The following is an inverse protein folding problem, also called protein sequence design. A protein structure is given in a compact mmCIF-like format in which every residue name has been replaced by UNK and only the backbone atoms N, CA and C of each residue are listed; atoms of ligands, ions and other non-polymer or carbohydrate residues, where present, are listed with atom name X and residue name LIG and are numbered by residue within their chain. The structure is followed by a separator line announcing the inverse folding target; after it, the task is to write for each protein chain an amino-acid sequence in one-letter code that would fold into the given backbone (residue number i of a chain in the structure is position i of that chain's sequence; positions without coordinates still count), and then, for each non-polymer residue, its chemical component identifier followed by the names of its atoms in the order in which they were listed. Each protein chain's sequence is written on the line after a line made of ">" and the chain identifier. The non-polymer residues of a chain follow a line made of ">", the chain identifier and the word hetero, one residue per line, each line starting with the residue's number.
data_IF_627334146167
#
_entry.id   IF_627334146167
#
_cell.length_a   1.000
_cell.length_b   1.000
_cell.length_c   1.000
_cell.angle_alpha   90.00
_cell.angle_beta   90.00
_cell.angle_gamma   90.00
#
_symmetry.space_group_name_H-M   'P 1'
#
loop_
_entity.id
_entity.type
_entity.pdbx_description
1 polymer ?
#
# COMPACT_ATOMS: atom_id res chain seq x y z
N UNK A 1 -31.97 37.99 28.39
CA UNK A 1 -30.57 37.48 27.14
C UNK A 1 -30.28 35.44 27.36
N UNK A 2 -29.78 35.13 28.14
CA UNK A 2 -29.62 33.75 28.34
C UNK A 2 -31.01 32.77 27.54
N UNK A 3 -31.96 32.85 27.51
CA UNK A 3 -33.26 32.09 27.21
C UNK A 3 -32.96 32.04 25.65
N UNK A 4 -33.00 33.16 24.70
CA UNK A 4 -32.77 33.49 23.65
C UNK A 4 -31.64 32.92 22.83
N UNK A 5 -30.31 33.20 23.49
CA UNK A 5 -28.84 32.18 23.19
C UNK A 5 -29.52 30.69 23.22
N UNK A 6 -29.70 29.56 24.25
CA UNK A 6 -29.93 28.64 23.83
C UNK A 6 -31.09 28.19 23.09
N UNK A 7 -32.19 29.29 22.41
CA UNK A 7 -32.95 28.76 21.67
C UNK A 7 -32.10 28.60 20.09
N UNK A 8 -31.53 29.45 20.20
CA UNK A 8 -31.10 29.67 18.51
C UNK A 8 -29.85 28.75 18.54
N UNK A 9 -28.76 28.13 19.38
CA UNK A 9 -28.33 27.09 19.59
C UNK A 9 -29.04 25.61 19.48
N UNK A 10 -29.64 25.60 20.19
CA UNK A 10 -30.90 24.50 19.76
C UNK A 10 -31.62 24.28 18.22
N UNK A 11 -31.48 25.14 17.61
CA UNK A 11 -31.99 25.25 16.23
C UNK A 11 -30.95 25.23 15.38
N UNK A 12 -29.60 25.42 15.53
CA UNK A 12 -28.35 24.96 14.67
C UNK A 12 -27.99 23.79 14.78
N UNK A 13 -28.04 23.27 15.98
CA UNK A 13 -28.13 21.88 15.89
C UNK A 13 -28.56 20.78 15.38
N UNK A 14 -30.17 21.05 15.51
CA UNK A 14 -30.67 20.30 14.42
C UNK A 14 -30.75 20.68 13.21
N UNK A 15 -30.32 21.96 12.43
CA UNK A 15 -29.86 22.03 11.34
C UNK A 15 -28.69 21.22 10.74
N UNK A 16 -27.84 20.74 11.49
CA UNK A 16 -26.45 20.33 11.79
C UNK A 16 -26.38 18.67 11.37
N UNK A 17 -27.82 18.33 12.46
CA UNK A 17 -28.07 16.68 12.71
C UNK A 17 -28.94 16.52 10.87
N UNK A 18 -29.57 17.29 10.90
CA UNK A 18 -30.51 17.28 9.99
C UNK A 18 -29.42 17.17 8.58
N UNK A 19 -28.53 18.18 8.37
CA UNK A 19 -27.31 17.98 7.28
C UNK A 19 -26.32 16.78 6.93
N UNK A 20 -26.26 16.32 8.27
CA UNK A 20 -25.80 15.37 8.32
C UNK A 20 -26.04 13.58 8.38
N UNK A 21 -27.09 13.79 8.55
CA UNK A 21 -28.54 12.62 8.03
C UNK A 21 -28.66 12.68 6.80
N UNK A 22 -28.99 13.72 6.44
CA UNK A 22 -29.19 14.14 4.37
C UNK A 22 -27.96 13.53 3.56
N UNK A 23 -26.63 13.58 4.27
CA UNK A 23 -25.38 13.54 3.59
C UNK A 23 -25.48 12.40 3.79
N UNK A 24 -25.27 11.65 5.33
CA UNK A 24 -25.04 9.80 5.09
C UNK A 24 -26.37 9.47 4.12
N UNK A 25 -27.92 9.46 4.16
CA UNK A 25 -29.02 8.93 2.97
C UNK A 25 -28.58 9.02 2.13
N UNK A 26 -27.76 10.60 1.23
CA UNK A 26 -26.95 10.43 0.18
C UNK A 26 -26.12 9.44 -0.45
N UNK A 27 -25.55 9.21 0.57
CA UNK A 27 -23.98 8.24 0.61
C UNK A 27 -24.21 6.98 0.44
N UNK A 28 -25.44 5.88 1.23
CA UNK A 28 -26.03 5.12 0.79
C UNK A 28 -26.86 4.81 0.03
N UNK A 29 -27.67 5.54 -0.60
CA UNK A 29 -27.99 5.56 -1.90
C UNK A 29 -27.01 5.73 -3.16
N UNK A 30 -26.10 6.22 -3.64
CA UNK A 30 -24.95 6.12 -4.44
C UNK A 30 -24.10 4.92 -4.40
N UNK A 31 -24.23 4.46 -2.88
CA UNK A 31 -23.36 3.27 -2.73
C UNK A 31 -24.36 2.12 -3.70
N UNK A 32 -25.83 1.74 -2.98
CA UNK A 32 -26.77 1.13 -3.44
C UNK A 32 -26.54 1.05 -4.98
N UNK A 33 -26.64 2.24 -5.78
CA UNK A 33 -26.92 2.35 -7.11
C UNK A 33 -26.00 1.81 -8.46
N UNK A 34 -24.39 1.77 -7.74
CA UNK A 34 -23.55 1.54 -8.45
C UNK A 34 -22.32 -0.16 -7.89
N UNK A 35 -23.00 -0.26 -6.23
CA UNK A 35 -21.86 -1.09 -6.11
C UNK A 35 -22.77 -2.41 -5.93
N UNK A 36 -23.72 -2.10 -5.21
CA UNK A 36 -24.77 -3.70 -4.75
C UNK A 36 -24.43 -4.39 -3.71
N UNK A 37 -24.17 -3.67 -2.80
CA UNK A 37 -24.03 -4.04 -1.43
C UNK A 37 -25.43 -4.07 -0.51
N UNK A 38 -25.66 -5.30 0.08
CA UNK A 38 -26.67 -5.41 1.20
C UNK A 38 -26.29 -5.33 2.28
N UNK A 39 -26.94 -4.53 3.60
CA UNK A 39 -26.66 -3.76 4.46
C UNK A 39 -25.40 -5.41 5.22
N UNK A 40 -24.66 -4.73 5.69
CA UNK A 40 -23.64 -5.56 7.15
C UNK A 40 -23.81 -4.51 8.05
N UNK A 41 -24.34 -3.97 8.92
CA UNK A 41 -24.25 -3.39 10.53
C UNK A 41 -23.32 -4.21 11.55
N UNK A 42 -21.59 -3.90 11.17
CA UNK A 42 -21.27 -4.19 12.77
C UNK A 42 -21.73 -4.71 14.18
N UNK A 43 -21.54 -4.98 15.05
CA UNK A 43 -22.00 -5.22 16.12
C UNK A 43 -21.43 -4.09 16.63
N UNK A 44 -21.43 -2.76 17.40
CA UNK A 44 -21.44 -2.28 18.30
C UNK A 44 -21.01 -3.16 19.61
N UNK A 45 -19.67 -2.78 20.36
CA UNK A 45 -19.56 -3.75 21.02
C UNK A 45 -19.80 -2.20 22.45
N UNK A 46 -20.76 -2.57 23.73
CA UNK A 46 -20.85 -1.56 24.50
C UNK A 46 -19.73 -1.29 25.38
N UNK A 47 -18.72 -0.28 25.05
CA UNK A 47 -18.25 -0.05 25.92
C UNK A 47 -18.18 2.07 25.74
N UNK A 48 -18.79 2.80 26.91
CA UNK A 48 -18.52 4.33 26.65
C UNK A 48 -17.63 4.82 26.13
N UNK A 49 -17.57 5.99 25.65
CA UNK A 49 -16.41 6.73 25.36
C UNK A 49 -15.08 6.46 25.91
N UNK A 50 -14.88 5.98 27.01
CA UNK A 50 -13.91 5.82 28.14
C UNK A 50 -13.20 4.24 27.95
N UNK A 51 -14.68 3.44 27.60
CA UNK A 51 -13.59 2.30 27.24
C UNK A 51 -13.17 2.30 25.74
N UNK A 52 -13.68 2.86 24.56
CA UNK A 52 -12.95 3.05 23.03
C UNK A 52 -11.79 3.60 23.68
N UNK A 53 -11.69 4.66 24.50
CA UNK A 53 -10.03 5.80 24.64
C UNK A 53 -9.42 4.70 25.41
N UNK A 54 -9.76 3.71 26.14
CA UNK A 54 -8.74 2.49 26.60
C UNK A 54 -7.88 1.47 25.63
N UNK A 55 -9.00 1.33 24.69
CA UNK A 55 -8.89 0.28 23.70
C UNK A 55 -7.58 1.24 22.95
N UNK A 56 -8.09 1.84 22.20
CA UNK A 56 -7.61 3.05 21.01
C UNK A 56 -6.01 3.10 21.76
N UNK A 57 -5.98 3.45 22.99
CA UNK A 57 -4.66 3.44 24.16
C UNK A 57 -3.78 2.12 24.26
N UNK A 58 -4.71 1.11 24.27
CA UNK A 58 -3.85 -0.29 24.54
C UNK A 58 -3.69 -0.91 23.02
N UNK A 59 -4.29 -0.54 21.96
CA UNK A 59 -3.93 -0.60 20.51
C UNK A 59 -2.32 -0.08 19.99
N UNK A 60 -2.46 1.73 20.43
CA UNK A 60 -1.49 2.16 19.85
C UNK A 60 -0.24 1.75 20.85
N UNK A 61 -0.21 1.48 22.11
CA UNK A 61 0.90 0.50 23.10
C UNK A 61 1.14 -0.98 22.02
N UNK A 62 0.25 -1.88 21.90
CA UNK A 62 0.58 -2.92 20.95
C UNK A 62 1.36 -2.64 19.54
N UNK A 63 0.72 -1.41 18.94
CA UNK A 63 1.10 -0.83 17.61
C UNK A 63 2.67 -0.57 18.19
N UNK A 64 3.28 0.40 18.86
CA UNK A 64 4.61 0.73 19.54
C UNK A 64 5.19 -0.48 19.80
N UNK A 65 4.79 -0.83 20.07
CA UNK A 65 5.10 -2.33 20.75
C UNK A 65 5.61 -3.02 19.55
N UNK A 66 4.91 -3.60 18.13
CA UNK A 66 5.35 -4.46 17.38
C UNK A 66 6.44 -3.43 16.51
N UNK A 67 5.80 -1.88 16.55
CA UNK A 67 6.79 -0.94 15.86
C UNK A 67 8.29 -1.09 15.99
N UNK A 68 8.87 -1.64 17.55
CA UNK A 68 9.86 -1.81 18.14
C UNK A 68 10.37 -2.78 17.62
N UNK A 69 9.82 -4.01 17.58
CA UNK A 69 10.31 -5.12 16.99
C UNK A 69 10.39 -5.43 15.71
N UNK A 70 9.42 -4.67 14.68
CA UNK A 70 10.06 -4.51 13.47
C UNK A 70 11.58 -3.73 12.83
N UNK A 71 11.39 -2.82 14.00
CA UNK A 71 12.70 -1.69 14.03
C UNK A 71 13.62 -2.38 14.24
N UNK A 72 13.55 -3.25 15.41
CA UNK A 72 14.67 -3.81 16.00
C UNK A 72 15.49 -5.09 15.02
N UNK A 73 14.35 -5.37 13.63
CA UNK A 73 14.24 -6.74 13.09
C UNK A 73 15.29 -6.37 11.38
N UNK A 74 14.62 -4.60 11.48
CA UNK A 74 15.46 -4.11 10.04
C UNK A 74 16.96 -3.31 10.51
N UNK A 75 16.74 -3.54 11.75
CA UNK A 75 18.09 -3.15 12.03
C UNK A 75 18.99 -3.72 12.02
N UNK A 76 18.66 -4.76 12.74
CA UNK A 76 19.50 -6.35 12.32
C UNK A 76 19.75 -6.57 11.05
N UNK A 77 18.93 -6.83 9.93
CA UNK A 77 19.28 -6.93 8.83
C UNK A 77 20.32 -6.01 7.91
N UNK A 78 20.44 -4.93 8.57
CA UNK A 78 21.33 -3.78 8.22
C UNK A 78 22.47 -3.60 8.60
N UNK A 79 23.09 -4.53 9.70
CA UNK A 79 24.07 -4.65 9.92
C UNK A 79 24.92 -5.78 9.20
N UNK A 80 26.13 -5.42 8.53
CA UNK A 80 26.55 -6.83 8.01
C UNK A 80 26.74 -8.05 9.15
N UNK A 81 26.65 -9.11 8.71
CA UNK A 81 27.25 -10.43 9.69
C UNK A 81 27.75 -10.81 9.31
N UNK A 82 29.07 -11.12 10.20
CA UNK A 82 30.24 -11.65 9.81
C UNK A 82 30.24 -13.40 10.67
N UNK A 83 30.01 -13.88 9.00
CA UNK A 83 30.28 -15.51 9.56
C UNK A 83 30.63 -16.20 8.02
N UNK A 84 31.65 -16.15 8.15
CA UNK A 84 32.48 -17.28 6.49
C UNK A 84 31.77 -18.55 6.71
N UNK A 85 31.89 -19.19 5.65
CA UNK A 85 32.14 -20.42 5.99
C UNK A 85 31.22 -21.55 5.94
N UNK A 86 30.40 -21.88 4.82
CA UNK A 86 30.12 -23.32 4.57
C UNK A 86 29.51 -23.44 3.19
N UNK A 87 29.70 -24.52 2.75
CA UNK A 87 29.45 -24.54 1.48
C UNK A 87 28.07 -24.82 0.67
N UNK A 88 27.58 -24.57 -0.39
CA UNK A 88 26.50 -25.80 -0.97
C UNK A 88 25.04 -24.98 -1.05
N UNK A 89 24.72 -23.83 -1.94
CA UNK A 89 23.70 -23.49 -2.42
C UNK A 89 24.16 -22.31 -3.45
N UNK A 90 24.05 -22.68 -4.34
CA UNK A 90 24.34 -21.95 -5.79
C UNK A 90 23.08 -21.21 -6.07
N UNK A 91 22.53 -20.09 -5.34
CA UNK A 91 21.88 -19.19 -6.53
C UNK A 91 22.59 -18.19 -7.42
N UNK A 92 21.41 -17.74 -7.83
CA UNK A 92 22.63 -16.93 -9.54
C UNK A 92 23.33 -15.76 -8.61
N UNK A 93 24.32 -15.75 -9.30
CA UNK A 93 25.99 -15.29 -9.05
C UNK A 93 25.53 -13.77 -9.45
N UNK A 94 25.04 -13.11 -8.33
CA UNK A 94 25.05 -11.41 -8.62
C UNK A 94 26.45 -10.61 -8.75
N UNK A 95 26.76 -10.65 -10.15
CA UNK A 95 28.02 -9.81 -10.72
C UNK A 95 27.03 -9.19 -11.93
N UNK A 96 26.53 -8.43 -11.53
CA UNK A 96 26.11 -7.27 -12.60
C UNK A 96 25.80 -5.63 -11.66
N UNK A 97 26.80 -4.48 -12.08
CA UNK A 97 26.94 -3.51 -11.25
C UNK A 97 25.50 -2.62 -10.99
N UNK A 98 26.06 -2.72 -9.10
CA UNK A 98 24.87 -1.92 -8.57
C UNK A 98 24.17 -0.22 -9.45
N UNK A 99 23.79 -0.36 -10.53
CA UNK A 99 23.45 1.04 -11.42
C UNK A 99 22.58 1.58 -9.48
N UNK A 100 23.51 2.56 -9.35
CA UNK A 100 23.07 3.35 -7.92
C UNK A 100 21.52 4.02 -8.44
N UNK A 101 20.98 3.62 -7.33
CA UNK A 101 19.35 4.45 -7.37
C UNK A 101 19.20 5.54 -7.61
N UNK A 102 19.18 6.54 -8.14
CA UNK A 102 19.25 8.07 -8.86
C UNK A 102 18.30 8.47 -7.99
N UNK A 103 17.52 8.12 -7.04
CA UNK A 103 16.23 8.82 -6.84
C UNK A 103 15.13 8.99 -7.58
N UNK A 104 15.39 8.33 -8.96
CA UNK A 104 14.15 9.12 -9.81
C UNK A 104 12.73 7.33 -9.92
N UNK A 105 12.02 8.06 -10.16
CA UNK A 105 10.56 7.03 -10.37
C UNK A 105 10.96 6.00 -11.42
N UNK A 106 12.07 6.53 -12.57
CA UNK A 106 12.45 5.75 -13.70
C UNK A 106 13.08 3.84 -12.50
N UNK A 107 14.20 4.60 -11.90
CA UNK A 107 14.76 3.65 -11.36
C UNK A 107 13.69 2.66 -10.30
N UNK A 108 13.15 3.49 -9.53
CA UNK A 108 12.15 2.95 -8.84
C UNK A 108 11.62 1.63 -9.66
N UNK A 109 10.73 2.33 -10.58
CA UNK A 109 9.93 1.29 -11.32
C UNK A 109 10.82 0.40 -12.07
N UNK A 110 12.33 0.26 -12.59
CA UNK A 110 13.24 -1.02 -12.53
C UNK A 110 13.49 -1.80 -11.20
N UNK A 111 13.16 -1.13 -9.75
CA UNK A 111 13.42 -2.00 -8.99
C UNK A 111 12.28 -2.94 -8.20
N UNK A 112 11.18 -2.48 -8.69
CA UNK A 112 9.64 -3.25 -8.76
C UNK A 112 9.74 -4.32 -9.65
N UNK A 113 10.61 -4.08 -11.15
CA UNK A 113 10.82 -4.97 -12.09
C UNK A 113 11.75 -5.89 -11.48
N UNK A 114 13.14 -5.43 -10.97
CA UNK A 114 13.66 -6.83 -10.21
C UNK A 114 12.72 -7.54 -9.27
N UNK A 115 12.44 -6.62 -8.60
CA UNK A 115 11.42 -7.96 -7.36
C UNK A 115 10.15 -8.66 -7.80
N UNK A 116 9.31 -8.33 -8.47
CA UNK A 116 8.55 -9.38 -9.68
C UNK A 116 8.95 -9.79 -10.31
N UNK A 117 10.05 -9.99 -11.04
CA UNK A 117 10.41 -9.66 -12.24
C UNK A 117 11.25 -11.45 -12.03
N UNK A 118 10.55 -12.48 -13.26
CA UNK A 118 11.31 -13.81 -12.99
C UNK A 118 11.57 -13.86 -14.12
N UNK A 119 13.17 -14.46 -14.12
CA UNK A 119 14.67 -14.43 -15.20
C UNK A 119 14.37 -15.42 -15.76
N UNK A 120 14.82 -15.63 -17.30
CA UNK A 120 15.47 -16.81 -18.10
C UNK A 120 16.78 -16.71 -17.99
N UNK A 121 16.84 -17.70 -18.82
CA UNK A 121 18.42 -18.95 -18.50
C UNK A 121 19.56 -17.39 -19.09
N UNK A 122 19.17 -16.66 -19.85
CA UNK A 122 19.61 -15.02 -20.56
C UNK A 122 19.79 -14.24 -19.81
N UNK A 123 18.70 -13.78 -18.50
CA UNK A 123 18.61 -13.03 -17.92
C UNK A 123 17.66 -12.08 -18.08
N UNK A 124 17.09 -12.50 -19.12
CA UNK A 124 15.52 -11.36 -19.41
C UNK A 124 14.58 -12.02 -18.92
N UNK A 125 13.49 -10.77 -19.03
CA UNK A 125 11.81 -11.03 -18.18
C UNK A 125 11.61 -12.18 -18.61
N UNK A 126 11.08 -13.38 -18.07
CA UNK A 126 10.26 -14.67 -18.66
C UNK A 126 9.15 -14.65 -18.21
N UNK A 127 7.75 -15.30 -19.22
CA UNK A 127 6.61 -14.95 -19.46
C UNK A 127 6.46 -16.28 -18.51
N UNK A 128 5.55 -15.88 -17.38
CA UNK A 128 5.35 -16.55 -15.88
C UNK A 128 4.09 -17.07 -16.36
N UNK A 129 3.35 -18.23 -16.64
CA UNK A 129 2.26 -18.78 -16.54
C UNK A 129 1.61 -18.99 -15.12
N UNK A 130 0.59 -18.43 -15.00
CA UNK A 130 0.06 -17.78 -14.24
C UNK A 130 -1.19 -19.39 -13.47
N UNK A 131 -0.81 -19.93 -12.23
CA UNK A 131 -2.08 -20.96 -11.92
C UNK A 131 -3.21 -20.74 -12.26
N UNK A 132 -4.00 -21.96 -12.70
CA UNK A 132 -5.31 -21.30 -12.63
C UNK A 132 -6.25 -21.23 -11.03
N UNK A 133 -7.22 -20.44 -11.27
CA UNK A 133 -7.30 -19.82 -9.78
C UNK A 133 -7.08 -18.57 -9.57
N UNK A 134 -5.67 -18.86 -9.99
CA UNK A 134 -5.01 -17.43 -9.47
C UNK A 134 -5.72 -16.03 -9.98
N UNK A 135 -5.86 -15.35 -9.31
CA UNK A 135 -6.83 -14.09 -9.49
C UNK A 135 -6.11 -12.87 -10.46
N UNK A 136 -5.21 -12.94 -11.10
CA UNK A 136 -4.25 -12.04 -12.13
C UNK A 136 -4.29 -12.73 -13.32
N UNK A 137 -5.26 -14.03 -13.80
CA UNK A 137 -5.43 -14.24 -15.37
C UNK A 137 -4.44 -15.51 -15.65
N UNK A 138 -4.44 -15.64 -17.07
CA UNK A 138 -3.14 -16.67 -17.20
C UNK A 138 -1.92 -16.47 -17.48
N UNK A 139 -1.57 -15.70 -17.87
CA UNK A 139 0.05 -15.12 -17.36
C UNK A 139 0.48 -13.48 -16.97
N UNK A 140 1.70 -13.54 -16.43
CA UNK A 140 2.79 -12.14 -16.06
C UNK A 140 3.61 -11.85 -16.63
N UNK A 141 4.52 -10.84 -16.37
CA UNK A 141 5.65 -10.39 -17.21
C UNK A 141 6.08 -9.38 -15.44
N UNK A 142 6.88 -9.72 -14.95
CA UNK A 142 7.05 -8.47 -13.68
C UNK A 142 5.71 -8.03 -13.35
N UNK A 143 5.29 -8.63 -12.66
CA UNK A 143 3.44 -9.00 -12.12
C UNK A 143 2.56 -7.90 -12.44
N UNK A 144 2.86 -7.58 -14.33
CA UNK A 144 2.19 -7.09 -15.31
C UNK A 144 1.28 -8.16 -15.98
N UNK A 145 0.24 -8.25 -15.11
CA UNK A 145 -1.03 -9.62 -15.88
C UNK A 145 -1.94 -9.22 -16.94
N UNK A 146 -2.18 -10.00 -17.67
CA UNK A 146 -3.19 -10.22 -18.74
C UNK A 146 -4.69 -9.73 -18.07
N UNK A 147 -5.26 -9.72 -17.35
CA UNK A 147 -5.98 -9.52 -16.58
C UNK A 147 -6.53 -8.22 -16.23
N UNK A 148 -5.47 -7.66 -15.26
CA UNK A 148 -5.58 -5.94 -14.83
C UNK A 148 -4.80 -4.94 -15.95
N UNK A 149 -3.83 -5.67 -16.22
CA UNK A 149 -3.10 -4.67 -17.49
C UNK A 149 -3.20 -5.82 -19.21
N UNK A 150 -4.61 -6.10 -19.41
CA UNK A 150 -4.09 -7.12 -20.90
C UNK A 150 -3.56 -6.33 -21.93
N UNK A 151 -3.34 -5.16 -22.14
CA UNK A 151 -2.60 -4.56 -23.49
C UNK A 151 -1.53 -4.55 -23.33
N UNK A 152 -0.53 -3.99 -22.09
CA UNK A 152 0.60 -3.79 -21.80
C UNK A 152 0.95 -5.36 -21.23
N UNK A 153 0.54 -6.54 -21.02
CA UNK A 153 1.37 -7.74 -20.93
C UNK A 153 1.02 -8.59 -21.91
N UNK A 154 0.37 -8.17 -22.91
CA UNK A 154 0.24 -8.47 -24.52
C UNK A 154 1.63 -7.79 -25.14
N UNK A 155 1.80 -6.62 -25.24
CA UNK A 155 2.67 -5.71 -25.94
C UNK A 155 4.54 -6.80 -25.08
N UNK A 156 4.36 -6.78 -23.56
CA UNK A 156 5.71 -7.67 -23.16
C UNK A 156 5.98 -8.83 -23.85
N UNK A 157 4.39 -9.65 -23.86
CA UNK A 157 4.69 -11.35 -24.27
C UNK A 157 5.07 -11.11 -26.11
N UNK A 158 4.35 -10.40 -27.01
CA UNK A 158 4.89 -10.37 -28.02
C UNK A 158 6.41 -9.72 -28.79
N UNK A 159 6.75 -9.08 -27.70
CA UNK A 159 8.17 -7.76 -28.02
C UNK A 159 9.17 -8.97 -28.13
N UNK A 160 10.40 -8.20 -28.32
CA UNK A 160 11.91 -9.36 -28.10
C UNK A 160 12.02 -9.06 -26.48
N UNK A 161 12.62 -10.68 -25.94
CA UNK A 161 12.85 -10.72 -24.04
C UNK A 161 13.65 -9.33 -23.47
N UNK A 162 14.97 -8.71 -24.80
CA UNK A 162 15.87 -7.38 -24.39
C UNK A 162 15.29 -6.18 -24.13
N UNK A 163 14.32 -6.42 -24.73
CA UNK A 163 13.54 -5.15 -24.62
C UNK A 163 12.18 -4.74 -23.34
N UNK A 164 11.90 -5.84 -22.43
CA UNK A 164 10.84 -6.48 -21.67
C UNK A 164 11.36 -5.05 -20.17
N UNK A 165 12.55 -5.13 -20.10
CA UNK A 165 12.71 -4.76 -18.77
C UNK A 165 12.19 -2.93 -18.66
N UNK A 166 12.98 -2.33 -19.62
CA UNK A 166 12.49 -1.37 -20.46
C UNK A 166 11.25 -0.69 -20.62
N UNK A 167 10.00 -1.48 -21.04
CA UNK A 167 8.62 -1.29 -21.13
C UNK A 167 8.34 -1.70 -19.96
N UNK A 168 8.60 -2.50 -19.06
CA UNK A 168 8.08 -3.06 -18.05
C UNK A 168 8.19 -1.77 -17.19
N UNK A 169 9.52 -1.33 -16.62
CA UNK A 169 9.76 0.24 -15.72
C UNK A 169 9.12 1.09 -16.21
N UNK A 170 8.92 1.26 -17.38
CA UNK A 170 8.10 2.61 -18.13
C UNK A 170 6.34 2.74 -18.25
N UNK A 171 6.18 1.84 -18.64
CA UNK A 171 4.78 1.10 -17.84
C UNK A 171 4.32 1.24 -16.43
N UNK A 172 5.43 0.69 -15.63
CA UNK A 172 5.01 0.75 -14.16
C UNK A 172 4.86 2.35 -13.83
N UNK A 173 5.73 3.24 -13.99
CA UNK A 173 5.78 4.79 -14.03
C UNK A 173 4.94 5.46 -14.55
N UNK A 174 4.06 5.10 -15.16
CA UNK A 174 3.05 5.51 -16.23
C UNK A 174 1.95 5.28 -15.26
N UNK A 175 1.43 3.99 -15.55
CA UNK A 175 0.20 3.32 -14.73
C UNK A 175 0.30 4.14 -13.26
N UNK A 176 1.00 4.23 -12.30
CA UNK A 176 1.54 4.92 -11.49
C UNK A 176 1.25 6.07 -10.72
N UNK A 177 1.45 6.96 -12.24
CA UNK A 177 1.65 8.50 -11.97
C UNK A 177 0.53 9.20 -11.66
N UNK A 178 -1.11 8.60 -11.69
CA UNK A 178 -2.40 9.35 -11.18
C UNK A 178 -1.62 9.60 -9.73
N UNK A 179 -0.85 8.36 -8.68
CA UNK A 179 -0.86 8.68 -7.71
C UNK A 179 0.47 9.58 -7.30
N UNK A 180 1.72 9.14 -7.92
CA UNK A 180 2.79 9.92 -7.87
C UNK A 180 3.11 11.12 -8.06
N UNK A 181 2.49 11.84 -9.23
CA UNK A 181 2.43 12.84 -9.37
C UNK A 181 1.60 14.27 -8.78
N UNK A 182 1.09 13.63 -7.69
CA UNK A 182 0.14 14.86 -6.70
C UNK A 182 0.93 14.54 -5.20
N UNK A 183 1.86 13.55 -4.72
CA UNK A 183 2.70 13.45 -3.96
C UNK A 183 3.65 14.40 -3.98
N UNK A 184 4.36 15.14 -2.81
CA UNK A 184 5.50 15.22 -2.71
C UNK A 184 6.44 14.59 -3.41
N UNK A 185 7.08 15.14 -4.08
CA UNK A 185 8.88 13.75 -5.10
C UNK A 185 9.23 13.32 -3.99
N UNK A 186 9.14 13.35 -2.50
CA UNK A 186 10.02 12.15 -1.75
C UNK A 186 9.41 11.10 -1.39
N UNK A 187 8.03 11.07 -1.67
CA UNK A 187 7.21 9.86 -1.52
C UNK A 187 7.21 8.50 -3.11
N UNK A 188 7.60 9.64 -3.93
CA UNK A 188 6.95 9.57 -4.61
C UNK A 188 7.68 7.67 -5.22
N UNK A 189 8.97 6.98 -5.01
CA UNK A 189 9.25 5.85 -5.45
C UNK A 189 8.67 4.81 -3.94
N UNK A 190 8.51 5.55 -3.17
CA UNK A 190 7.92 4.39 -1.84
C UNK A 190 6.33 4.04 -2.95
N UNK A 191 5.36 5.12 -3.31
CA UNK A 191 4.08 5.02 -3.36
C UNK A 191 3.73 4.18 -4.88
N UNK A 192 5.02 4.42 -5.82
CA UNK A 192 5.11 3.71 -6.93
C UNK A 192 4.86 2.25 -6.66
N UNK A 193 5.67 1.84 -6.06
CA UNK A 193 5.56 0.41 -5.79
C UNK A 193 4.71 0.26 -5.06
N UNK A 194 4.12 0.52 -3.88
CA UNK A 194 2.65 0.24 -3.52
C UNK A 194 1.80 0.50 -4.17
N UNK A 195 1.35 1.27 -4.99
CA UNK A 195 0.29 1.84 -5.56
C UNK A 195 0.07 0.47 -7.10
N UNK A 196 1.48 0.01 -7.48
CA UNK A 196 1.43 -0.97 -8.26
C UNK A 196 0.82 -2.12 -7.65
N UNK A 197 1.52 -2.44 -6.76
CA UNK A 197 1.11 -4.05 -5.68
C UNK A 197 -0.19 -3.98 -5.09
N UNK A 198 -1.13 -3.10 -4.47
CA UNK A 198 -2.24 -2.80 -4.32
C UNK A 198 -2.98 -1.84 -4.81
N UNK A 199 -2.91 -1.52 -6.02
CA UNK A 199 -3.93 -0.54 -6.98
C UNK A 199 -3.43 0.83 -6.48
N UNK A 200 -3.73 1.62 -7.37
CA UNK A 200 -3.90 3.20 -6.73
C UNK A 200 -4.78 3.79 -5.80
N UNK A 201 -5.90 3.32 -5.63
CA UNK A 201 -6.91 4.01 -4.91
C UNK A 201 -6.45 3.01 -3.16
N UNK A 202 -6.07 1.46 -3.20
CA UNK A 202 -5.68 0.96 -2.15
C UNK A 202 -4.36 1.45 -1.35
N UNK A 203 -3.26 2.10 -1.95
CA UNK A 203 -2.08 3.05 -1.83
C UNK A 203 -2.34 4.12 -1.26
N UNK A 204 -3.40 4.69 -1.71
CA UNK A 204 -3.42 5.77 -1.14
C UNK A 204 -4.53 5.92 0.31
N UNK A 205 -5.43 4.86 0.22
CA UNK A 205 -6.32 4.41 1.58
C UNK A 205 -4.99 4.17 2.84
N UNK A 206 -4.36 3.11 2.59
CA UNK A 206 -3.19 3.10 3.22
C UNK A 206 -2.42 4.25 3.61
N UNK A 207 -1.96 5.31 3.03
CA UNK A 207 -1.90 6.65 3.08
C UNK A 207 -2.33 7.44 4.34
N UNK A 208 -3.59 7.58 3.99
CA UNK A 208 -4.67 8.06 4.64
C UNK A 208 -4.91 7.84 5.90
N UNK A 209 -4.81 6.22 6.23
CA UNK A 209 -5.22 5.63 7.78
C UNK A 209 -3.81 6.18 8.32
N UNK A 210 -2.58 5.72 8.23
CA UNK A 210 -1.16 6.20 8.20
C UNK A 210 -1.63 7.33 9.03
N UNK A 211 -1.79 8.44 8.15
CA UNK A 211 -2.18 9.78 8.80
C UNK A 211 -3.61 10.38 9.56
N UNK A 212 -4.19 9.11 9.83
CA UNK A 212 -5.11 9.37 10.44
C UNK A 212 -5.91 10.14 9.84
N UNK A 213 -6.39 10.06 8.57
CA UNK A 213 -7.78 10.79 8.07
C UNK A 213 -8.60 9.73 7.91
N UNK A 214 -9.71 10.25 7.39
CA UNK A 214 -10.86 8.90 6.76
C UNK A 214 -9.92 8.71 5.06
N UNK A 215 -10.27 7.19 4.70
CA UNK A 215 -9.59 6.75 3.86
C UNK A 215 -10.57 6.73 2.27
N UNK A 216 -11.03 7.93 1.73
CA UNK A 216 -11.61 7.93 0.67
C UNK A 216 -10.74 7.34 -0.99
N UNK A 217 -9.39 7.25 -0.46
CA UNK A 217 -8.55 7.03 -1.57
C UNK A 217 -8.40 8.04 -2.82
N UNK A 218 -8.33 9.10 -2.01
CA UNK A 218 -8.30 10.35 -3.06
C UNK A 218 -7.27 11.84 -2.35
N UNK A 219 -6.18 11.95 -3.07
CA UNK A 219 -5.33 12.75 -2.62
C UNK A 219 -5.90 13.79 -3.33
N UNK A 220 -6.35 14.59 -2.14
CA UNK A 220 -6.97 16.08 -1.74
C UNK A 220 -6.20 16.96 -1.02
N UNK A 221 -6.71 18.35 -1.02
CA UNK A 221 -6.12 18.99 0.05
C UNK A 221 -5.13 19.20 1.37
N UNK A 222 -6.81 18.39 1.95
CA UNK A 222 -6.71 17.86 3.51
C UNK A 222 -5.30 16.39 3.70
N UNK A 223 -5.39 15.68 2.77
CA UNK A 223 -4.12 14.77 2.86
C UNK A 223 -2.94 15.18 2.10
N UNK A 224 -2.50 16.48 1.51
CA UNK A 224 -1.45 17.28 1.21
C UNK A 224 -0.79 18.05 2.30
N UNK A 225 -2.18 18.90 3.18
CA UNK A 225 -1.58 19.41 4.30
C UNK A 225 -1.39 18.88 5.45
N UNK A 226 -1.53 17.47 5.27
CA UNK A 226 -1.28 16.79 6.20
C UNK A 226 0.43 16.18 6.11
N UNK A 227 0.33 15.88 5.31
CA UNK A 227 1.89 15.55 4.92
C UNK A 227 3.09 16.44 4.75
N UNK A 228 2.49 17.94 5.03
CA UNK A 228 3.24 19.05 4.75
C UNK A 228 3.95 19.61 6.45
N UNK A 229 3.26 18.77 7.22
CA UNK A 229 3.77 18.75 8.53
C UNK A 229 3.96 17.59 8.89
N UNK A 230 4.71 16.66 8.02
CA UNK A 230 5.36 15.38 8.70
C UNK A 230 6.55 15.25 8.32
N UNK A 231 7.40 14.44 9.05
CA UNK A 231 8.48 13.79 8.56
C UNK A 231 8.29 12.60 7.35
N UNK A 232 8.69 12.46 5.82
CA UNK A 232 8.45 11.41 4.74
C UNK A 232 8.53 10.06 5.41
N UNK A 233 10.02 10.10 6.37
CA UNK A 233 10.48 8.56 6.78
C UNK A 233 9.46 8.04 7.97
N UNK A 234 8.49 8.58 8.48
CA UNK A 234 7.79 8.80 9.71
C UNK A 234 6.63 7.67 9.02
N UNK A 235 6.28 9.07 7.88
CA UNK A 235 4.99 8.77 7.13
C UNK A 235 5.33 7.06 6.50
N UNK A 236 6.31 7.06 5.68
CA UNK A 236 6.10 5.85 5.30
C UNK A 236 6.51 4.70 6.03
N UNK A 237 7.07 5.12 7.02
CA UNK A 237 6.99 3.97 8.25
C UNK A 237 5.99 3.55 8.62
N UNK A 238 4.97 4.19 8.73
CA UNK A 238 3.36 4.49 9.15
C UNK A 238 2.66 3.60 8.07
N UNK A 239 2.76 3.71 6.77
CA UNK A 239 2.37 3.30 5.78
C UNK A 239 2.75 1.59 5.86
N UNK A 240 3.96 1.34 6.24
CA UNK A 240 4.63 -0.04 5.78
C UNK A 240 3.66 -0.72 6.95
N UNK A 241 3.47 -0.72 8.17
CA UNK A 241 2.88 -0.68 9.27
C UNK A 241 1.42 -1.02 9.62
N UNK A 242 0.99 0.03 8.56
CA UNK A 242 -0.05 -0.49 8.74
C UNK A 242 -1.12 -0.58 7.25
N UNK A 243 -0.53 -1.23 6.25
CA UNK A 243 -0.21 -2.41 5.22
C UNK A 243 -0.38 -4.05 6.16
N UNK A 244 0.91 -3.57 6.90
CA UNK A 244 0.92 -5.00 7.55
C UNK A 244 -0.51 -5.76 8.14
N UNK A 245 -0.68 -4.79 9.27
CA UNK A 245 -2.08 -4.62 9.73
C UNK A 245 -3.02 -4.93 9.55
N UNK A 246 -3.07 -4.49 7.75
CA UNK A 246 -4.51 -4.45 7.10
C UNK A 246 -4.42 -5.97 6.50
N UNK A 247 -2.96 -6.74 5.75
CA UNK A 247 -3.03 -8.25 5.75
C UNK A 247 -3.68 -8.79 6.86
N UNK A 248 -3.17 -8.67 7.83
CA UNK A 248 -3.64 -9.69 8.89
C UNK A 248 -4.64 -9.57 9.18
N UNK A 249 -5.51 -8.25 9.25
CA UNK A 249 -6.80 -8.48 9.18
C UNK A 249 -7.64 -9.21 7.54
N UNK A 250 -6.63 -9.07 6.82
CA UNK A 250 -7.78 -9.99 6.03
C UNK A 250 -7.80 -11.51 5.82
N UNK A 251 -6.31 -11.46 6.86
CA UNK A 251 -6.39 -13.03 6.77
C UNK A 251 -7.21 -13.88 7.80
N UNK A 252 -7.41 -12.81 9.08
CA UNK A 252 -8.41 -13.05 10.37
C UNK A 252 -9.91 -13.65 9.37
N UNK A 253 -10.09 -12.72 8.49
CA UNK A 253 -11.43 -12.95 7.85
C UNK A 253 -11.19 -14.17 6.96
N UNK A 254 -10.01 -14.37 6.21
CA UNK A 254 -9.70 -15.83 5.41
C UNK A 254 -8.17 -16.76 6.02
N UNK A 255 -8.23 -17.10 6.14
CA UNK A 255 -6.76 -17.73 6.86
C UNK A 255 -6.14 -18.70 5.89
N UNK A 256 -6.53 -18.82 4.42
CA UNK A 256 -6.21 -19.08 3.15
C UNK A 256 -5.17 -17.97 2.39
N UNK A 257 -5.27 -16.69 3.03
CA UNK A 257 -4.63 -15.87 2.87
C UNK A 257 -3.28 -15.96 3.43
N UNK A 258 -3.07 -16.61 4.53
CA UNK A 258 -1.90 -16.72 5.34
C UNK A 258 -0.52 -17.34 4.89
N UNK A 259 -0.72 -18.14 3.44
CA UNK A 259 0.28 -18.02 2.93
C UNK A 259 1.43 -17.20 2.21
N UNK A 260 0.62 -16.16 1.88
CA UNK A 260 1.15 -14.79 1.07
C UNK A 260 2.03 -14.28 2.18
N UNK A 261 1.32 -14.20 3.30
CA UNK A 261 2.16 -12.68 4.62
C UNK A 261 3.90 -12.87 4.20
N UNK A 262 4.07 -13.94 4.63
CA UNK A 262 6.08 -13.95 4.39
C UNK A 262 6.34 -13.03 2.90
N UNK A 263 5.83 -13.45 2.17
CA UNK A 263 6.28 -12.55 1.07
C UNK A 263 6.08 -11.34 0.85
N UNK A 264 4.78 -10.59 1.58
CA UNK A 264 4.05 -9.44 1.72
C UNK A 264 5.11 -8.90 2.83
N UNK A 265 5.44 -9.48 3.68
CA UNK A 265 6.35 -8.88 5.13
C UNK A 265 7.40 -8.58 4.25
N UNK A 266 7.91 -9.34 3.69
CA UNK A 266 9.26 -9.13 2.99
C UNK A 266 9.34 -7.72 2.02
N UNK A 267 8.73 -8.24 1.28
CA UNK A 267 7.99 -6.67 -0.01
C UNK A 267 7.72 -5.38 0.71
N UNK A 268 6.91 -5.45 2.31
CA UNK A 268 7.00 -4.04 2.66
C UNK A 268 8.22 -3.67 3.47
N UNK A 269 8.69 -4.42 3.60
CA UNK A 269 10.77 -4.23 4.38
C UNK A 269 11.43 -3.97 3.33
N UNK A 270 11.84 -4.03 2.32
CA UNK A 270 12.38 -3.49 1.46
C UNK A 270 12.22 -2.76 0.63
N UNK A 271 10.91 -2.23 0.36
CA UNK A 271 10.11 -1.08 0.14
C UNK A 271 10.52 0.07 0.95
N UNK A 272 10.16 -0.33 2.16
CA UNK A 272 10.79 0.50 3.31
C UNK A 272 12.32 1.11 3.40
N UNK A 273 12.64 0.07 2.85
CA UNK A 273 14.34 0.26 3.30
C UNK A 273 15.14 0.61 2.61
N UNK A 274 14.41 0.66 1.31
CA UNK A 274 15.14 1.30 -0.21
C UNK A 274 14.62 2.32 -0.45
N UNK A 275 13.51 2.22 -0.61
CA UNK A 275 12.09 3.81 -0.93
C UNK A 275 12.03 4.76 0.80
N UNK A 276 12.13 4.39 1.72
CA UNK A 276 12.01 5.01 2.89
C UNK A 276 12.45 5.85 3.68
N UNK A 277 13.71 5.29 3.57
CA UNK A 277 14.80 5.85 4.35
C UNK A 277 15.82 6.56 3.26
N UNK A 278 16.03 6.49 1.94
CA UNK A 278 16.61 7.07 0.70
C UNK A 278 16.80 8.52 0.95
#
# INVERSE_FOLDING_TARGET
>A
MAKLEARMMGRELKKNLESEVAQNEIRDDIGKKYFGFSDMASPRYAAGDRGQQAVDIAEKMRAAARMSEIEGDIMKSSMPSEYESNNSFIGPINKQQQVGFSGSLYDAAKKTVDWEGRRDKNGYLDVYQLPSGDMGGSYEIAGINNKYHPEAAKALKEMNPKDRDEYAAKYIMNYTSPVTSKLPEEYGPFFQDLAFNRGLSGSVKLLQRAIGLNDDGVIGQKTLDRLSQENPVDVMKRVSAEQLRYEKRLIENNPERGKFLPGLENRIKNRYALFGMA
#
